data_IF_030446159046
#
_entry.id   IF_030446159046
#
_cell.length_a   1.000
_cell.length_b   1.000
_cell.length_c   1.000
_cell.angle_alpha   90.00
_cell.angle_beta   90.00
_cell.angle_gamma   90.00
#
_symmetry.space_group_name_H-M   'P 1'
#
loop_
_entity.id
_entity.type
_entity.pdbx_description
1 polymer ?
#
# COMPACT_ATOMS: atom_id res chain seq x y z
N UNK A 1 13.08 44.54 -67.66
CA UNK A 1 13.71 44.62 -66.03
C UNK A 1 12.85 44.74 -65.41
N UNK A 2 11.72 45.56 -64.87
CA UNK A 2 11.05 46.24 -64.13
C UNK A 2 9.48 45.32 -64.29
N UNK A 3 9.04 44.54 -64.96
CA UNK A 3 7.57 43.96 -64.94
C UNK A 3 7.94 42.69 -63.82
N UNK A 4 8.92 42.21 -64.03
CA UNK A 4 9.19 40.42 -63.13
C UNK A 4 9.62 40.75 -61.43
N UNK A 5 9.83 41.88 -60.90
CA UNK A 5 10.10 42.33 -59.94
C UNK A 5 8.78 42.74 -58.75
N UNK A 6 7.54 42.92 -60.05
CA UNK A 6 6.30 43.12 -59.61
C UNK A 6 5.20 41.99 -58.99
N UNK A 7 5.87 40.91 -59.76
CA UNK A 7 4.99 39.66 -59.70
C UNK A 7 5.88 38.88 -58.86
N UNK A 8 7.09 38.90 -58.46
CA UNK A 8 7.59 37.79 -57.55
C UNK A 8 7.17 38.46 -55.83
N UNK A 9 6.66 39.71 -55.94
CA UNK A 9 6.50 40.53 -54.47
C UNK A 9 5.15 40.72 -54.24
N UNK A 10 4.55 40.56 -55.18
CA UNK A 10 2.48 40.46 -55.08
C UNK A 10 2.36 38.86 -54.12
N UNK A 11 3.03 37.71 -55.69
CA UNK A 11 2.89 36.11 -54.96
C UNK A 11 3.83 35.79 -53.62
N UNK A 12 4.60 37.09 -53.45
CA UNK A 12 5.65 36.47 -51.77
C UNK A 12 4.32 36.85 -50.93
N UNK A 13 3.83 38.23 -50.56
CA UNK A 13 2.97 38.71 -50.06
C UNK A 13 1.64 37.76 -49.72
N UNK A 14 1.19 37.49 -50.67
CA UNK A 14 0.01 36.29 -51.28
C UNK A 14 0.11 35.16 -50.45
N UNK A 15 1.53 34.87 -50.88
CA UNK A 15 1.92 33.47 -49.92
C UNK A 15 2.45 33.25 -48.86
N UNK A 16 2.28 34.51 -47.87
CA UNK A 16 2.71 34.75 -46.83
C UNK A 16 1.49 35.02 -45.82
N UNK A 17 0.25 35.97 -46.20
CA UNK A 17 -0.79 35.82 -45.87
C UNK A 17 -1.70 34.74 -46.11
N UNK A 18 -1.44 33.50 -47.03
CA UNK A 18 -2.34 32.48 -47.07
C UNK A 18 -1.39 31.17 -46.46
N UNK A 19 -0.11 31.42 -45.99
CA UNK A 19 0.77 30.75 -45.07
C UNK A 19 -0.14 31.07 -43.30
N UNK A 20 -0.23 32.40 -43.26
CA UNK A 20 -0.33 32.89 -41.73
C UNK A 20 -1.95 32.29 -41.45
N UNK A 21 -2.66 32.35 -42.91
CA UNK A 21 -4.19 31.32 -42.75
C UNK A 21 -4.10 30.09 -42.48
N UNK A 22 -2.91 29.04 -42.83
CA UNK A 22 -3.28 27.42 -42.34
C UNK A 22 -2.10 27.35 -40.89
N UNK A 23 -1.60 28.29 -39.98
CA UNK A 23 -1.10 27.22 -39.59
C UNK A 23 -2.41 27.26 -38.28
N UNK A 24 -3.25 27.73 -38.07
CA UNK A 24 -4.95 27.56 -36.99
C UNK A 24 -5.58 26.34 -38.19
N UNK A 25 -5.36 25.53 -38.80
CA UNK A 25 -5.98 24.46 -39.36
C UNK A 25 -7.02 23.55 -38.37
N UNK A 26 -6.20 23.25 -37.23
CA UNK A 26 -6.76 22.74 -36.06
C UNK A 26 -7.96 23.04 -34.66
N UNK A 27 -7.94 24.78 -35.30
CA UNK A 27 -8.92 25.13 -33.70
C UNK A 27 -10.03 27.02 -34.47
N UNK A 28 -10.36 26.20 -35.36
CA UNK A 28 -11.41 27.33 -35.92
C UNK A 28 -10.82 28.98 -36.46
N UNK A 29 -11.96 29.04 -36.77
CA UNK A 29 -11.75 30.80 -37.29
C UNK A 29 -10.35 31.83 -36.26
N UNK A 30 -9.65 32.57 -36.57
CA UNK A 30 -8.37 33.13 -36.41
C UNK A 30 -9.43 34.13 -34.71
N UNK A 31 -10.46 34.48 -34.84
CA UNK A 31 -11.61 34.96 -33.61
C UNK A 31 -12.36 34.07 -33.27
N UNK A 32 -11.95 34.03 -31.89
CA UNK A 32 -13.39 32.82 -31.13
C UNK A 32 -13.12 32.60 -29.79
N UNK A 33 -14.24 32.31 -29.01
CA UNK A 33 -14.35 31.87 -27.82
C UNK A 33 -12.99 30.81 -27.90
N UNK A 34 -13.09 29.87 -28.51
CA UNK A 34 -11.77 28.74 -28.33
C UNK A 34 -10.63 28.61 -28.72
N UNK A 35 -10.34 29.93 -29.66
CA UNK A 35 -8.62 30.22 -29.73
C UNK A 35 -8.45 31.34 -28.42
N UNK A 36 -9.80 32.20 -27.88
CA UNK A 36 -9.20 32.80 -26.47
C UNK A 36 -9.27 31.55 -25.22
N UNK A 37 -9.73 30.24 -25.27
CA UNK A 37 -9.55 29.54 -24.61
C UNK A 37 -8.23 28.69 -24.34
N UNK A 38 -7.66 28.22 -25.68
CA UNK A 38 -6.51 27.65 -25.98
C UNK A 38 -5.40 28.35 -25.66
N UNK A 39 -5.48 30.04 -25.67
CA UNK A 39 -4.43 30.87 -25.39
C UNK A 39 -4.43 30.73 -24.47
N UNK A 40 -5.20 31.15 -23.62
CA UNK A 40 -5.14 31.52 -21.90
C UNK A 40 -4.75 30.05 -21.03
N UNK A 41 -5.34 28.72 -22.11
CA UNK A 41 -4.55 27.40 -21.20
C UNK A 41 -3.24 27.15 -21.47
N UNK A 42 -2.62 27.44 -22.88
CA UNK A 42 -1.70 27.10 -22.77
C UNK A 42 -0.65 28.16 -22.22
N UNK A 43 -1.06 29.59 -21.88
CA UNK A 43 0.17 30.37 -21.17
C UNK A 43 -1.01 30.93 -20.36
N UNK A 44 -1.41 30.83 -18.59
CA UNK A 44 -2.12 31.19 -18.17
C UNK A 44 -1.08 32.84 -17.71
N UNK A 45 -2.06 33.85 -17.82
CA UNK A 45 -1.41 34.76 -17.63
C UNK A 45 -1.56 35.16 -16.06
N UNK A 46 -1.57 36.70 -15.59
CA UNK A 46 -1.95 37.15 -14.47
C UNK A 46 -3.58 37.25 -14.11
N UNK A 47 -3.59 37.82 -12.76
CA UNK A 47 -5.14 37.95 -12.44
C UNK A 47 -5.59 39.15 -13.33
N UNK A 48 -5.21 40.08 -13.92
CA UNK A 48 -5.98 41.04 -15.16
C UNK A 48 -6.28 40.20 -16.14
N UNK A 49 -5.40 39.34 -16.90
CA UNK A 49 -5.30 38.73 -18.00
C UNK A 49 -6.64 37.62 -17.75
N UNK A 50 -6.70 36.65 -16.62
CA UNK A 50 -7.97 36.27 -16.20
C UNK A 50 -8.89 36.44 -15.80
N UNK A 51 -9.22 37.74 -15.64
CA UNK A 51 -10.59 38.30 -15.44
C UNK A 51 -10.62 38.67 -16.97
N UNK A 52 -9.74 39.45 -18.02
CA UNK A 52 -10.24 39.60 -19.35
C UNK A 52 -10.66 38.67 -20.30
N UNK A 53 -9.63 37.48 -19.85
CA UNK A 53 -9.95 36.28 -20.99
C UNK A 53 -11.84 35.70 -20.54
N UNK A 54 -11.80 35.76 -19.20
CA UNK A 54 -13.07 35.13 -18.75
C UNK A 54 -14.04 35.92 -18.95
N UNK A 55 -14.14 37.01 -19.33
CA UNK A 55 -15.39 38.29 -19.71
C UNK A 55 -15.34 37.93 -21.30
N UNK A 56 -14.57 37.68 -22.14
CA UNK A 56 -14.75 37.56 -23.41
C UNK A 56 -15.31 36.34 -23.82
N UNK A 57 -14.90 35.31 -22.88
CA UNK A 57 -14.93 33.87 -23.51
C UNK A 57 -16.61 34.31 -22.88
N UNK A 58 -16.93 34.76 -21.95
CA UNK A 58 -18.23 34.16 -21.25
C UNK A 58 -19.73 35.34 -22.29
N UNK A 59 -19.08 36.39 -22.50
CA UNK A 59 -19.87 37.12 -23.33
C UNK A 59 -20.56 36.42 -24.97
N UNK A 60 -19.66 35.63 -25.18
CA UNK A 60 -20.03 34.96 -26.46
C UNK A 60 -20.34 33.37 -26.01
N UNK A 61 -19.71 32.40 -24.82
CA UNK A 61 -20.31 31.34 -24.53
C UNK A 61 -20.71 31.69 -22.66
N UNK A 62 -21.80 31.46 -22.61
CA UNK A 62 -22.57 32.17 -20.48
C UNK A 62 -21.88 31.09 -20.16
N UNK A 63 -22.39 29.44 -20.58
CA UNK A 63 -21.92 28.44 -19.56
C UNK A 63 -20.58 28.26 -19.89
N UNK A 64 -19.63 28.72 -20.40
CA UNK A 64 -18.23 28.52 -20.68
C UNK A 64 -17.56 28.06 -18.95
N UNK A 65 -17.13 26.97 -18.59
CA UNK A 65 -16.92 26.54 -17.59
C UNK A 65 -15.48 26.62 -17.05
N UNK A 66 -14.64 26.90 -18.14
CA UNK A 66 -13.19 27.00 -17.95
C UNK A 66 -13.32 28.56 -17.51
N UNK A 67 -13.84 29.29 -18.35
CA UNK A 67 -14.04 30.74 -18.00
C UNK A 67 -14.32 30.92 -16.47
N UNK A 68 -15.33 30.64 -15.89
CA UNK A 68 -15.53 30.90 -14.58
C UNK A 68 -14.39 30.35 -13.59
N UNK A 69 -13.55 28.80 -13.84
CA UNK A 69 -12.39 28.61 -13.30
C UNK A 69 -11.57 29.96 -13.19
N UNK A 70 -11.06 30.52 -14.07
CA UNK A 70 -9.80 31.56 -14.40
C UNK A 70 -10.56 32.68 -13.13
N UNK A 71 -12.17 33.12 -13.78
CA UNK A 71 -12.65 34.18 -12.73
C UNK A 71 -12.17 33.32 -11.13
N UNK A 72 -12.29 32.52 -10.97
CA UNK A 72 -11.62 31.98 -9.47
C UNK A 72 -10.72 32.01 -9.19
N UNK A 73 -9.94 31.94 -9.98
CA UNK A 73 -8.07 31.98 -9.84
C UNK A 73 -7.82 33.37 -10.11
N UNK A 74 -8.38 34.50 -10.74
CA UNK A 74 -8.15 35.46 -10.56
C UNK A 74 -9.04 36.22 -9.12
N UNK A 75 -10.21 35.82 -8.87
CA UNK A 75 -10.55 36.16 -7.20
C UNK A 75 -9.80 36.07 -6.26
N UNK A 76 -9.26 34.51 -5.73
CA UNK A 76 -8.69 34.31 -5.34
C UNK A 76 -7.22 34.91 -5.15
N UNK A 77 -6.33 35.37 -6.13
CA UNK A 77 -4.89 36.11 -6.18
C UNK A 77 -5.62 37.46 -6.12
N UNK A 78 -6.01 37.99 -5.99
CA UNK A 78 -6.56 38.97 -5.49
C UNK A 78 -7.63 38.96 -4.09
N UNK A 79 -7.10 38.41 -2.91
CA UNK A 79 -7.32 37.79 -1.74
C UNK A 79 -9.06 38.07 -1.61
N UNK A 80 -9.92 37.36 -2.52
CA UNK A 80 -10.97 37.10 -2.65
C UNK A 80 -11.17 35.57 -2.60
N UNK A 81 -11.72 35.23 -0.98
CA UNK A 81 -11.56 33.52 -1.23
C UNK A 81 -13.58 33.03 -1.72
N UNK A 82 -14.38 34.34 -1.36
CA UNK A 82 -15.48 34.18 -1.25
C UNK A 82 -15.89 34.06 -2.46
N UNK A 83 -15.38 34.96 -3.17
CA UNK A 83 -16.02 35.22 -4.51
C UNK A 83 -14.70 34.16 -5.68
N UNK A 84 -14.15 34.09 -5.18
CA UNK A 84 -13.32 32.48 -5.91
C UNK A 84 -13.80 31.30 -5.54
N UNK A 85 -14.71 30.77 -4.21
CA UNK A 85 -15.24 29.72 -4.21
C UNK A 85 -17.02 29.73 -4.92
N UNK A 86 -17.52 31.10 -5.10
CA UNK A 86 -18.40 31.23 -6.05
C UNK A 86 -18.21 30.87 -6.83
N UNK A 87 -17.34 31.28 -7.82
CA UNK A 87 -16.78 30.76 -9.51
C UNK A 87 -16.42 29.37 -9.24
N UNK A 88 -15.40 28.68 -8.47
CA UNK A 88 -15.20 27.74 -8.99
C UNK A 88 -16.51 26.84 -8.28
N UNK A 89 -17.46 26.88 -8.09
CA UNK A 89 -18.51 26.28 -7.91
C UNK A 89 -19.34 26.38 -9.07
N UNK A 90 -19.62 27.60 -9.72
CA UNK A 90 -20.12 27.59 -11.34
C UNK A 90 -19.33 26.87 -12.14
N UNK A 91 -17.82 26.85 -11.89
CA UNK A 91 -16.69 25.91 -13.13
C UNK A 91 -17.39 24.31 -12.69
N UNK A 92 -17.37 23.80 -11.47
CA UNK A 92 -17.44 22.26 -11.30
C UNK A 92 -19.10 22.28 -11.66
N UNK A 93 -20.21 22.73 -11.35
CA UNK A 93 -21.35 22.65 -11.93
C UNK A 93 -21.92 22.69 -13.49
N UNK A 94 -21.19 22.92 -13.83
CA UNK A 94 -20.72 23.24 -15.40
C UNK A 94 -19.93 22.23 -15.99
N UNK A 95 -19.55 22.00 -15.05
CA UNK A 95 -18.05 20.83 -15.75
C UNK A 95 -17.69 19.87 -14.35
N UNK A 96 -17.98 19.11 -14.20
CA UNK A 96 -17.81 18.27 -12.86
C UNK A 96 -16.61 17.66 -12.80
N UNK A 97 -16.22 17.50 -14.14
CA UNK A 97 -15.04 16.67 -14.06
C UNK A 97 -13.47 17.77 -14.46
N UNK A 98 -13.98 19.23 -13.75
CA UNK A 98 -12.98 19.75 -13.55
C UNK A 98 -11.83 20.26 -12.67
N UNK A 99 -10.73 19.15 -12.95
CA UNK A 99 -10.07 18.48 -11.64
C UNK A 99 -9.07 19.75 -10.82
N UNK A 100 -8.98 21.15 -11.68
CA UNK A 100 -8.37 22.44 -10.82
C UNK A 100 -9.34 22.90 -9.86
N UNK A 101 -10.65 22.76 -10.28
CA UNK A 101 -11.55 23.70 -9.87
C UNK A 101 -12.28 22.85 -8.43
N UNK A 102 -12.03 21.56 -8.83
CA UNK A 102 -12.31 20.40 -7.71
C UNK A 102 -11.11 20.01 -6.65
N UNK A 103 -9.40 20.75 -7.13
CA UNK A 103 -8.46 20.57 -6.39
C UNK A 103 -8.28 21.91 -5.33
N UNK A 104 -8.95 22.71 -5.98
CA UNK A 104 -9.32 23.88 -5.03
C UNK A 104 -10.27 24.27 -4.75
N UNK A 105 -11.42 23.40 -4.48
CA UNK A 105 -12.45 23.24 -3.76
C UNK A 105 -12.52 22.37 -2.44
N UNK A 106 -11.36 21.51 -2.79
CA UNK A 106 -10.53 20.89 -1.74
C UNK A 106 -9.60 20.98 -0.85
N UNK A 107 -8.86 22.33 -0.87
CA UNK A 107 -7.97 22.67 -0.51
C UNK A 107 -8.79 24.19 0.67
N UNK A 108 -9.53 24.22 -0.10
CA UNK A 108 -10.35 25.51 0.90
C UNK A 108 -11.19 24.67 1.91
N UNK A 109 -12.11 23.29 1.44
CA UNK A 109 -12.92 23.22 2.22
C UNK A 109 -11.91 22.15 3.70
N UNK A 110 -10.59 22.37 3.24
CA UNK A 110 -9.76 21.85 4.17
C UNK A 110 -9.15 22.93 5.30
N UNK A 111 -9.03 23.69 4.85
CA UNK A 111 -8.48 25.13 5.43
C UNK A 111 -10.14 26.26 6.65
N UNK A 112 -11.00 25.70 5.65
CA UNK A 112 -12.37 26.08 6.61
C UNK A 112 -12.62 24.92 7.53
N UNK A 113 -12.01 23.74 7.64
CA UNK A 113 -12.30 22.92 8.61
C UNK A 113 -13.74 22.08 8.01
N UNK A 114 -14.10 22.08 6.91
CA UNK A 114 -15.89 21.75 6.08
C UNK A 114 -14.94 20.40 5.81
N UNK A 115 -14.58 18.89 6.97
CA UNK A 115 -14.38 17.84 6.43
C UNK A 115 -15.52 17.11 5.17
N UNK A 116 -16.73 17.19 5.67
CA UNK A 116 -17.45 16.16 4.71
C UNK A 116 -17.19 16.75 3.36
N UNK A 117 -16.83 18.20 3.15
CA UNK A 117 -16.99 18.59 2.02
C UNK A 117 -15.72 18.29 0.93
N UNK A 118 -14.41 18.26 2.41
CA UNK A 118 -13.17 17.73 1.90
C UNK A 118 -13.51 16.61 0.96
N UNK A 119 -13.86 15.51 2.21
CA UNK A 119 -13.74 13.93 1.82
C UNK A 119 -15.03 14.01 0.20
N UNK A 120 -15.83 14.63 -0.06
CA UNK A 120 -16.87 14.56 -1.36
C UNK A 120 -15.82 14.89 -2.68
N UNK A 121 -14.86 16.30 -2.37
CA UNK A 121 -14.36 16.41 -3.63
C UNK A 121 -12.50 15.82 -3.52
N UNK A 122 -12.10 14.97 -2.56
CA UNK A 122 -10.78 14.36 -3.00
C UNK A 122 -11.79 13.03 -3.48
N UNK A 123 -12.98 12.57 -2.69
CA UNK A 123 -13.37 11.17 -3.22
C UNK A 123 -13.80 11.17 -5.22
N UNK A 124 -14.06 12.67 -5.61
CA UNK A 124 -14.41 12.97 -6.73
C UNK A 124 -13.19 13.05 -7.41
N UNK A 125 -12.30 13.58 -7.03
CA UNK A 125 -11.17 14.25 -7.24
C UNK A 125 -10.31 12.73 -8.22
N UNK A 126 -9.74 11.53 -7.18
CA UNK A 126 -9.15 10.78 -7.43
C UNK A 126 -10.38 9.18 -8.52
N UNK A 127 -11.42 9.75 -8.89
CA UNK A 127 -12.30 9.11 -9.44
C UNK A 127 -11.86 9.94 -11.08
N UNK A 128 -11.61 11.08 -10.88
CA UNK A 128 -11.40 11.58 -12.20
C UNK A 128 -9.62 11.64 -12.55
N UNK A 129 -9.17 11.81 -11.44
CA UNK A 129 -7.30 11.61 -11.98
C UNK A 129 -6.95 10.97 -11.53
N UNK A 130 -6.93 9.42 -11.84
CA UNK A 130 -6.45 8.10 -10.55
C UNK A 130 -4.79 8.37 -10.36
N UNK A 131 -4.37 8.84 -12.03
CA UNK A 131 -2.83 8.97 -11.47
C UNK A 131 -2.73 9.65 -10.68
N UNK A 132 -3.15 11.01 -9.94
CA UNK A 132 -2.53 11.40 -8.80
C UNK A 132 -2.55 10.61 -7.85
N UNK A 133 -3.98 9.32 -7.59
CA UNK A 133 -4.42 9.52 -6.23
C UNK A 133 -3.38 8.65 -5.00
N UNK A 134 -2.44 7.91 -5.76
CA UNK A 134 -1.26 7.63 -4.16
C UNK A 134 -0.38 8.30 -3.68
N UNK A 135 -0.27 10.20 -4.55
CA UNK A 135 0.71 11.19 -3.95
C UNK A 135 -0.47 12.16 -2.91
N UNK A 136 -1.85 12.01 -3.60
CA UNK A 136 -2.91 13.01 -2.93
C UNK A 136 -3.21 12.19 -1.76
N UNK A 137 -3.50 10.99 -1.79
CA UNK A 137 -3.95 9.64 -0.70
C UNK A 137 -2.68 9.87 0.58
N UNK A 138 -1.36 9.91 0.03
CA UNK A 138 -0.08 10.38 1.16
C UNK A 138 -0.50 11.37 1.66
N UNK A 139 -0.53 12.42 1.39
CA UNK A 139 -0.21 13.92 1.67
C UNK A 139 -1.82 14.03 2.73
N UNK A 140 -2.93 13.32 2.12
CA UNK A 140 -4.23 13.51 3.19
C UNK A 140 -4.39 12.61 3.85
N UNK A 141 -3.61 11.41 4.18
CA UNK A 141 -3.45 10.67 5.39
C UNK A 141 -1.84 11.42 6.48
N UNK A 142 -1.59 12.05 6.07
CA UNK A 142 -0.48 12.93 6.48
C UNK A 142 -0.66 14.01 7.38
N UNK A 143 -1.93 14.39 7.07
CA UNK A 143 -2.79 15.69 7.57
C UNK A 143 -4.08 14.99 8.95
N UNK A 144 -4.24 13.34 8.27
CA UNK A 144 -5.29 12.75 9.00
C UNK A 144 -5.40 12.85 10.81
N UNK A 145 -4.55 14.04 11.20
CA UNK A 145 -4.72 13.72 12.45
C UNK A 145 -5.64 14.70 13.34
N UNK A 146 -6.65 14.94 12.30
CA UNK A 146 -8.02 15.65 12.62
C UNK A 146 -9.05 14.32 12.40
N UNK A 147 -9.71 14.15 13.90
CA UNK A 147 -10.52 13.10 13.79
C UNK A 147 -11.39 13.52 13.06
N UNK A 148 -12.34 14.54 12.53
CA UNK A 148 -13.53 15.45 12.30
C UNK A 148 -13.32 14.84 10.37
N UNK A 149 -11.62 14.89 9.71
CA UNK A 149 -11.45 14.32 8.48
C UNK A 149 -11.42 13.15 8.33
N UNK A 150 -10.91 12.38 9.35
CA UNK A 150 -10.94 10.41 9.72
C UNK A 150 -12.47 10.44 9.40
N UNK A 151 -13.29 10.88 10.56
CA UNK A 151 -14.45 10.56 10.09
C UNK A 151 -15.39 10.46 8.85
N UNK A 152 -15.13 11.59 8.35
CA UNK A 152 -15.37 11.60 6.84
C UNK A 152 -14.93 11.14 5.39
N UNK A 153 -13.56 10.86 5.67
CA UNK A 153 -13.13 10.22 4.91
C UNK A 153 -13.56 8.46 5.07
N UNK A 154 -13.53 8.28 6.39
CA UNK A 154 -13.93 7.13 6.67
C UNK A 154 -15.45 6.46 6.48
N UNK A 155 -16.40 7.58 6.42
CA UNK A 155 -18.02 7.73 5.33
C UNK A 155 -18.07 7.26 3.84
N UNK A 156 -16.83 8.23 3.33
CA UNK A 156 -16.69 7.87 1.98
C UNK A 156 -16.10 6.47 1.35
N UNK A 157 -15.17 5.94 2.61
CA UNK A 157 -14.36 4.68 2.04
C UNK A 157 -15.39 3.80 2.33
N UNK A 158 -16.77 3.73 3.19
CA UNK A 158 -17.61 3.60 3.43
C UNK A 158 -18.47 2.55 2.27
N UNK A 159 -18.41 3.55 1.46
CA UNK A 159 -19.02 3.12 0.13
C UNK A 159 -18.11 2.47 -1.37
N UNK A 160 -17.09 2.06 -0.79
CA UNK A 160 -16.01 1.53 -1.41
C UNK A 160 -15.72 2.09 -2.86
N UNK A 161 -14.84 3.07 -2.70
CA UNK A 161 -14.73 3.68 -3.85
C UNK A 161 -13.98 2.92 -4.29
N UNK A 162 -13.25 2.47 -6.22
CA UNK A 162 -12.53 2.34 -6.59
C UNK A 162 -11.08 2.79 -6.11
N UNK A 163 -10.78 3.60 -5.76
CA UNK A 163 -9.76 4.42 -5.32
C UNK A 163 -8.83 3.44 -3.89
N UNK A 164 -10.11 2.89 -3.00
CA UNK A 164 -9.64 2.60 -2.07
C UNK A 164 -8.48 1.61 -1.53
N UNK A 165 -8.38 0.62 -2.84
CA UNK A 165 -7.26 -0.35 -3.02
C UNK A 165 -6.40 0.57 -3.26
N UNK A 166 -5.69 2.18 -3.50
CA UNK A 166 -4.33 2.21 -3.25
C UNK A 166 -4.44 2.98 -1.47
N UNK A 167 -5.76 2.76 -0.47
CA UNK A 167 -5.29 3.48 0.94
C UNK A 167 -4.23 2.15 1.48
N UNK A 168 -3.71 1.31 1.54
CA UNK A 168 -2.93 0.55 2.15
C UNK A 168 -1.41 0.78 1.49
N UNK A 169 -1.17 1.28 0.31
CA UNK A 169 -0.13 1.78 -0.49
C UNK A 169 0.38 3.05 0.16
N UNK A 170 -0.55 3.91 0.18
CA UNK A 170 -0.48 5.45 0.87
C UNK A 170 0.01 5.17 1.83
N UNK A 171 -0.33 4.45 2.81
CA UNK A 171 0.22 4.09 4.32
C UNK A 171 1.52 3.55 4.47
N UNK A 172 2.05 2.42 3.34
CA UNK A 172 2.77 1.96 4.18
C UNK A 172 3.88 2.75 3.29
N UNK A 173 4.13 3.96 2.77
CA UNK A 173 5.32 4.83 1.60
C UNK A 173 5.31 5.92 1.94
N UNK A 174 4.44 6.70 2.94
CA UNK A 174 4.65 8.48 3.17
C UNK A 174 4.23 8.55 4.31
N UNK A 175 3.41 7.27 5.51
CA UNK A 175 2.60 8.06 6.95
C UNK A 175 3.60 7.51 8.23
N UNK A 176 3.35 8.60 8.93
CA UNK A 176 2.86 8.48 10.78
C UNK A 176 2.13 7.46 11.06
N UNK A 177 2.74 6.19 11.37
CA UNK A 177 2.30 4.82 12.19
C UNK A 177 1.06 5.37 12.58
N UNK A 178 1.21 6.49 13.58
CA UNK A 178 0.37 6.56 14.55
C UNK A 178 -1.14 7.25 13.87
N UNK A 179 -0.78 8.24 12.76
CA UNK A 179 -1.55 8.42 11.73
C UNK A 179 -2.64 7.00 11.09
N UNK A 180 -1.40 6.62 10.39
CA UNK A 180 -1.89 5.54 9.65
C UNK A 180 -3.02 4.61 10.06
N UNK A 181 -2.63 4.13 11.56
CA UNK A 181 -3.28 3.47 12.61
C UNK A 181 -4.69 4.17 12.68
N UNK A 182 -4.78 5.29 13.31
CA UNK A 182 -6.08 6.06 13.62
C UNK A 182 -7.21 6.21 12.18
N UNK A 183 -6.29 6.25 11.14
CA UNK A 183 -7.63 6.36 10.01
C UNK A 183 -8.37 4.75 9.83
N UNK A 184 -7.31 4.09 10.22
CA UNK A 184 -7.77 2.39 9.81
C UNK A 184 -8.57 2.10 11.20
N UNK A 185 -8.53 2.60 12.11
CA UNK A 185 -9.19 2.83 14.01
C UNK A 185 -10.68 3.67 13.05
N UNK A 186 -10.89 4.60 12.17
CA UNK A 186 -11.99 5.20 12.30
C UNK A 186 -12.64 4.44 11.36
N UNK A 187 -12.11 4.21 10.19
CA UNK A 187 -12.34 2.90 9.12
C UNK A 187 -13.32 1.79 9.61
N UNK A 188 -12.65 1.18 10.83
CA UNK A 188 -13.18 -0.38 11.34
C UNK A 188 -14.27 -0.13 11.39
N UNK A 189 -14.90 1.15 12.33
CA UNK A 189 -16.28 1.03 12.20
C UNK A 189 -17.66 0.44 11.16
N UNK A 190 -16.91 0.69 10.02
CA UNK A 190 -17.45 0.58 8.69
C UNK A 190 -17.10 -0.58 8.13
N UNK A 191 -15.92 -1.86 8.42
CA UNK A 191 -16.10 -2.82 8.12
C UNK A 191 -14.28 -2.62 7.91
N UNK A 192 -13.33 -3.29 7.47
CA UNK A 192 -11.69 -2.86 7.02
C UNK A 192 -11.82 -4.30 5.30
N UNK A 193 -11.74 -4.17 4.64
CA UNK A 193 -11.39 -5.28 4.00
C UNK A 193 -9.86 -6.15 4.34
N UNK A 194 -9.84 -7.52 3.60
CA UNK A 194 -8.71 -8.13 4.30
C UNK A 194 -7.42 -7.31 4.11
N UNK A 195 -6.86 -7.23 3.11
CA UNK A 195 -6.06 -6.17 3.04
C UNK A 195 -5.67 -5.11 3.71
N UNK A 196 -6.46 -4.47 4.36
CA UNK A 196 -6.58 -3.09 5.39
C UNK A 196 -6.40 -3.99 7.16
N UNK A 197 -7.03 -4.79 7.30
CA UNK A 197 -7.13 -5.77 8.16
C UNK A 197 -5.39 -6.30 8.63
N UNK A 198 -5.29 -6.85 7.86
CA UNK A 198 -3.33 -7.44 7.56
C UNK A 198 -2.22 -6.01 7.32
N UNK A 199 -2.68 -4.78 6.70
CA UNK A 199 -1.72 -3.57 6.88
C UNK A 199 -1.88 -2.99 8.50
N UNK A 200 -3.21 -3.16 9.26
CA UNK A 200 -3.67 -2.40 10.75
C UNK A 200 -2.62 -3.54 11.70
N UNK A 201 -2.91 -5.16 11.47
CA UNK A 201 -2.41 -5.66 12.06
C UNK A 201 -0.74 -5.18 12.29
N UNK A 202 -0.21 -5.03 11.22
CA UNK A 202 1.41 -4.99 10.83
C UNK A 202 2.04 -3.60 11.46
N UNK A 203 0.62 -2.53 11.16
CA UNK A 203 1.17 -1.72 12.22
C UNK A 203 0.87 -1.42 13.49
N UNK A 204 -0.23 -1.68 14.00
CA UNK A 204 0.09 -2.05 15.77
C UNK A 204 0.93 -3.17 16.26
N UNK A 205 1.72 -4.24 15.30
CA UNK A 205 2.72 -4.59 15.42
C UNK A 205 4.03 -3.80 15.62
N UNK A 206 4.31 -2.90 14.57
CA UNK A 206 5.63 -2.47 14.42
C UNK A 206 5.87 -0.93 15.40
N UNK A 207 4.15 -0.68 15.84
CA UNK A 207 3.73 0.28 17.37
C UNK A 207 3.84 -0.56 19.01
N UNK A 208 4.39 -1.38 18.75
CA UNK A 208 4.77 -2.35 19.48
C UNK A 208 3.42 -2.57 20.60
N UNK A 209 1.88 -2.64 19.71
CA UNK A 209 0.80 -3.19 20.49
C UNK A 209 1.07 -4.62 19.61
N UNK A 210 1.54 -5.97 20.10
CA UNK A 210 1.39 -7.33 19.40
C UNK A 210 0.12 -7.90 19.81
N UNK A 211 -0.24 -7.45 21.05
CA UNK A 211 -1.44 -8.02 21.47
C UNK A 211 -2.91 -7.90 20.84
N UNK A 212 -2.55 -6.32 20.18
CA UNK A 212 -3.98 -5.72 19.44
C UNK A 212 -3.57 -6.45 18.26
N UNK A 213 -2.44 -6.41 17.43
CA UNK A 213 -2.00 -6.59 16.14
C UNK A 213 -2.97 -8.27 15.64
N UNK A 214 -2.77 -8.88 17.08
CA UNK A 214 -3.04 -10.14 16.70
C UNK A 214 -4.55 -10.37 16.97
N UNK A 215 -5.28 -9.43 17.88
CA UNK A 215 -6.80 -9.75 17.75
C UNK A 215 -7.02 -9.07 16.50
N UNK A 216 -6.73 -8.13 15.99
CA UNK A 216 -7.46 -7.42 14.65
C UNK A 216 -6.58 -8.04 13.63
N UNK A 217 -6.03 -8.98 13.71
CA UNK A 217 -5.37 -10.00 12.76
C UNK A 217 -6.11 -11.25 12.09
N UNK A 218 -6.82 -11.75 13.72
CA UNK A 218 -7.51 -13.36 14.09
C UNK A 218 -8.96 -12.83 13.44
N UNK A 219 -9.18 -11.71 14.03
CA UNK A 219 -10.73 -11.53 13.50
C UNK A 219 -10.72 -11.35 11.60
N UNK A 220 -10.06 -11.08 11.04
CA UNK A 220 -9.71 -11.31 9.55
C UNK A 220 -9.55 -12.21 8.60
N UNK A 221 -9.00 -13.34 9.45
CA UNK A 221 -9.07 -14.58 9.26
C UNK A 221 -10.42 -15.20 8.26
N UNK A 222 -10.25 -15.80 7.07
CA UNK A 222 -11.24 -16.35 6.77
C UNK A 222 -11.82 -17.72 6.83
N UNK A 223 -12.98 -17.82 6.70
CA UNK A 223 -13.65 -19.38 7.43
C UNK A 223 -12.85 -20.82 7.40
N UNK A 224 -11.85 -20.77 5.94
CA UNK A 224 -11.04 -21.86 6.01
C UNK A 224 -10.14 -21.68 6.76
N UNK A 225 -9.57 -19.91 7.30
CA UNK A 225 -8.18 -19.98 8.54
C UNK A 225 -8.51 -19.96 9.52
N UNK A 226 -9.62 -19.81 10.24
CA UNK A 226 -9.65 -19.65 11.36
C UNK A 226 -9.75 -20.84 12.06
N UNK A 227 -9.91 -22.45 11.93
CA UNK A 227 -9.66 -23.90 12.52
C UNK A 227 -8.10 -23.68 12.60
N UNK A 228 -6.95 -22.64 12.00
CA UNK A 228 -5.71 -23.13 12.33
C UNK A 228 -5.48 -21.84 13.61
N UNK A 229 -6.40 -21.37 13.55
CA UNK A 229 -6.23 -20.38 14.59
C UNK A 229 -5.25 -20.57 16.05
N UNK A 230 -4.22 -20.41 16.13
CA UNK A 230 -3.49 -20.73 17.75
C UNK A 230 -2.36 -19.99 17.98
N UNK A 231 -1.61 -20.32 18.77
CA UNK A 231 -0.42 -19.54 19.32
C UNK A 231 0.48 -20.06 18.05
N UNK A 232 0.52 -20.78 17.59
CA UNK A 232 0.98 -20.92 15.81
C UNK A 232 0.16 -20.73 15.15
N UNK A 233 0.30 -20.46 14.33
CA UNK A 233 -0.61 -20.56 13.52
C UNK A 233 -0.67 -21.93 11.96
N UNK A 234 -1.39 -22.51 11.78
CA UNK A 234 -1.53 -23.50 10.77
C UNK A 234 -0.06 -24.09 10.68
N UNK A 235 -0.71 -24.87 12.43
CA UNK A 235 0.48 -25.85 13.06
C UNK A 235 1.12 -27.11 12.17
N UNK A 236 0.32 -27.57 10.88
CA UNK A 236 0.55 -28.16 10.37
C UNK A 236 0.88 -28.21 8.98
N UNK A 237 0.80 -26.45 8.42
CA UNK A 237 1.49 -26.25 6.87
C UNK A 237 -0.42 -26.77 6.00
N UNK A 238 -1.17 -27.04 6.54
CA UNK A 238 -2.25 -26.86 5.80
C UNK A 238 -2.69 -25.77 4.74
N UNK A 239 -2.32 -24.77 4.92
CA UNK A 239 -2.69 -23.45 3.69
C UNK A 239 -1.42 -23.04 2.75
N UNK A 240 -0.01 -23.92 3.32
CA UNK A 240 1.00 -22.48 2.68
C UNK A 240 1.54 -21.23 3.59
N UNK A 241 1.55 -20.44 2.75
CA UNK A 241 1.88 -18.97 3.33
C UNK A 241 0.38 -18.59 3.87
N UNK A 242 0.21 -17.95 4.99
CA UNK A 242 -0.13 -17.60 5.63
C UNK A 242 -0.40 -15.49 5.68
N UNK A 243 -1.37 -15.15 6.02
CA UNK A 243 -1.44 -13.58 6.16
C UNK A 243 -0.62 -13.38 7.08
N UNK A 244 0.46 -11.92 6.64
CA UNK A 244 0.95 -11.08 7.59
C UNK A 244 0.08 -10.88 8.90
N UNK A 245 1.12 -10.37 9.82
CA UNK A 245 2.24 -10.45 9.58
C UNK A 245 2.74 -12.13 10.79
N UNK A 246 0.91 -13.03 11.52
CA UNK A 246 1.23 -13.91 11.97
C UNK A 246 1.49 -15.25 11.18
N UNK A 247 0.52 -15.46 10.26
CA UNK A 247 1.02 -16.98 9.39
C UNK A 247 2.35 -16.75 8.63
N UNK A 248 2.20 -18.11 8.55
CA UNK A 248 3.95 -18.63 8.11
C UNK A 248 4.53 -17.99 7.09
N UNK A 249 5.65 -17.05 6.90
CA UNK A 249 6.48 -16.97 5.74
C UNK A 249 7.49 -17.57 5.37
N UNK A 250 7.81 -17.96 4.06
CA UNK A 250 8.59 -18.77 3.19
C UNK A 250 9.33 -17.50 2.48
N UNK A 251 10.76 -17.20 2.87
CA UNK A 251 11.61 -16.46 2.34
C UNK A 251 12.10 -17.42 1.17
N UNK A 252 12.11 -16.39 -0.54
CA UNK A 252 12.63 -17.37 -1.52
C UNK A 252 14.30 -17.25 -1.31
N UNK A 253 14.91 -18.56 -1.66
CA UNK A 253 16.18 -18.68 -1.78
C UNK A 253 16.20 -19.41 -3.04
N UNK A 254 18.07 -19.34 -3.60
CA UNK A 254 18.20 -19.70 -4.83
C UNK A 254 18.89 -21.25 -4.28
N UNK A 255 18.77 -21.58 -3.11
CA UNK A 255 19.70 -22.95 -2.55
C UNK A 255 18.96 -23.54 -1.78
N UNK A 256 17.55 -23.46 -1.45
CA UNK A 256 16.58 -24.28 -0.94
C UNK A 256 15.25 -23.98 -1.39
N UNK A 257 14.47 -25.07 -1.75
CA UNK A 257 13.50 -25.14 -2.42
C UNK A 257 12.83 -25.24 -1.56
N UNK A 258 11.48 -24.57 -0.95
CA UNK A 258 10.23 -24.09 0.15
C UNK A 258 9.14 -25.02 -0.25
N UNK A 259 8.03 -26.00 0.18
CA UNK A 259 6.87 -25.89 -0.55
C UNK A 259 6.30 -26.59 0.35
N UNK A 260 4.99 -26.88 0.34
CA UNK A 260 3.89 -27.61 0.65
C UNK A 260 3.63 -28.99 0.47
N UNK A 261 4.17 -30.39 1.02
CA UNK A 261 4.18 -31.77 0.28
C UNK A 261 2.85 -32.41 1.22
N UNK A 262 1.64 -32.34 0.58
CA UNK A 262 0.20 -33.53 0.58
C UNK A 262 0.92 -34.46 0.43
N UNK A 263 1.90 -35.38 -0.09
CA UNK A 263 2.53 -36.91 -0.12
C UNK A 263 2.87 -37.32 1.49
N UNK A 264 3.32 -36.61 1.88
CA UNK A 264 4.42 -37.09 3.36
C UNK A 264 3.82 -36.19 4.14
N UNK A 265 2.74 -36.22 4.97
CA UNK A 265 2.23 -36.04 6.45
C UNK A 265 2.53 -36.70 7.59
N UNK A 266 2.84 -36.09 8.61
CA UNK A 266 2.84 -36.86 9.78
C UNK A 266 1.86 -36.48 10.52
N UNK A 267 1.12 -35.21 10.07
CA UNK A 267 -0.94 -35.65 10.71
C UNK A 267 -1.16 -34.55 9.49
N UNK A 268 -2.55 -34.59 9.85
CA UNK A 268 -3.55 -33.66 8.40
C UNK A 268 -3.64 -34.18 7.01
N UNK A 269 -2.87 -33.46 6.76
CA UNK A 269 -3.38 -33.77 5.18
C UNK A 269 -1.70 -32.95 4.08
N UNK A 270 -1.21 -32.25 4.56
CA UNK A 270 0.37 -31.99 4.05
C UNK A 270 1.39 -31.73 5.05
N UNK A 271 2.39 -31.45 5.01
CA UNK A 271 3.58 -31.62 5.54
C UNK A 271 4.63 -30.12 4.85
N UNK A 272 5.27 -29.19 5.70
CA UNK A 272 6.27 -28.58 4.94
C UNK A 272 7.44 -29.06 4.32
N UNK A 273 7.83 -29.14 3.26
CA UNK A 273 8.57 -29.72 2.54
C UNK A 273 10.03 -28.59 2.83
N UNK A 274 11.57 -28.81 2.95
CA UNK A 274 12.64 -28.30 2.33
C UNK A 274 13.39 -28.97 1.50
N UNK A 275 13.69 -28.64 0.04
CA UNK A 275 14.55 -29.70 -0.87
C UNK A 275 16.04 -28.94 -1.23
N UNK A 276 17.25 -29.56 -0.99
CA UNK A 276 18.61 -28.32 -0.71
C UNK A 276 19.25 -29.46 -1.64
N UNK A 277 20.00 -28.52 -2.59
CA UNK A 277 20.55 -28.97 -4.22
C UNK A 277 21.96 -28.99 -3.97
N UNK A 278 22.63 -29.00 -2.89
CA UNK A 278 24.01 -29.13 -2.71
C UNK A 278 24.80 -28.04 -3.10
N UNK A 279 24.13 -26.77 -2.28
CA UNK A 279 24.47 -25.22 -2.31
C UNK A 279 25.25 -24.98 -1.12
N UNK A 280 25.84 -23.98 -0.92
CA UNK A 280 25.60 -23.55 0.25
C UNK A 280 24.57 -22.40 1.00
N UNK A 281 24.18 -23.10 1.67
CA UNK A 281 22.98 -22.43 2.83
C UNK A 281 22.98 -21.37 3.00
N UNK A 282 22.53 -20.12 3.11
CA UNK A 282 22.50 -19.27 4.61
C UNK A 282 20.74 -18.72 4.16
N UNK A 283 20.18 -19.93 5.47
CA UNK A 283 18.73 -19.89 5.33
C UNK A 283 17.99 -19.49 6.91
N UNK A 284 17.25 -18.59 6.66
CA UNK A 284 16.56 -17.84 7.46
C UNK A 284 15.13 -17.57 7.08
N UNK A 285 14.91 -19.33 6.45
CA UNK A 285 13.34 -19.06 5.13
C UNK A 285 12.17 -18.66 5.60
N UNK A 286 12.24 -20.40 7.07
CA UNK A 286 10.59 -20.20 7.68
C UNK A 286 10.40 -19.79 9.05
N UNK A 287 9.15 -18.84 8.82
CA UNK A 287 9.35 -18.20 9.81
C UNK A 287 7.68 -17.53 10.29
N UNK A 288 7.44 -17.28 11.26
CA UNK A 288 6.48 -16.85 12.43
C UNK A 288 6.64 -16.21 13.52
N UNK A 289 5.73 -15.34 13.09
CA UNK A 289 5.64 -14.28 14.41
C UNK A 289 4.56 -14.56 15.29
N UNK A 290 5.08 -14.51 16.48
CA UNK A 290 4.42 -15.18 17.87
C UNK A 290 4.24 -13.87 18.88
N UNK A 291 3.04 -14.12 19.87
CA UNK A 291 2.39 -13.25 20.80
C UNK A 291 1.91 -13.92 22.15
N UNK A 292 3.27 -14.99 22.37
CA UNK A 292 3.17 -15.53 23.48
C UNK A 292 2.97 -14.51 24.78
N UNK A 293 2.34 -14.47 25.67
CA UNK A 293 1.85 -14.25 27.52
C UNK A 293 3.46 -14.44 28.03
N UNK A 294 4.19 -13.68 28.90
CA UNK A 294 4.80 -14.45 29.73
C UNK A 294 5.02 -15.24 30.35
N UNK A 295 5.45 -16.52 30.83
CA UNK A 295 5.54 -17.82 31.13
C UNK A 295 6.46 -18.70 30.73
N UNK A 296 6.17 -20.04 30.81
CA UNK A 296 6.96 -21.12 30.45
C UNK A 296 6.16 -22.39 29.38
N UNK A 297 6.85 -22.61 28.08
CA UNK A 297 6.49 -23.30 27.32
C UNK A 297 7.30 -24.38 26.76
N UNK A 298 6.44 -25.46 25.61
CA UNK A 298 6.89 -26.33 25.39
C UNK A 298 6.72 -26.03 23.41
N UNK A 299 8.23 -26.10 22.92
CA UNK A 299 7.83 -26.12 21.58
C UNK A 299 7.50 -27.41 21.06
N UNK A 300 6.69 -28.27 20.66
CA UNK A 300 7.18 -29.30 19.82
C UNK A 300 7.13 -29.32 18.33
N UNK A 301 7.93 -30.41 17.76
CA UNK A 301 7.68 -30.10 16.28
C UNK A 301 8.00 -31.34 15.87
N UNK A 302 7.29 -32.26 14.73
CA UNK A 302 7.82 -33.45 13.99
C UNK A 302 8.35 -32.86 12.76
N UNK A 303 9.19 -33.87 12.41
CA UNK A 303 10.08 -33.66 11.31
C UNK A 303 10.92 -35.16 10.55
N UNK A 304 11.04 -35.37 9.26
CA UNK A 304 11.45 -36.43 9.11
C UNK A 304 12.69 -35.90 7.90
N UNK A 305 13.79 -36.45 7.87
CA UNK A 305 15.09 -35.55 7.78
C UNK A 305 16.08 -36.58 6.97
N UNK A 306 16.55 -36.34 6.05
CA UNK A 306 17.33 -37.11 5.34
C UNK A 306 18.55 -35.94 4.49
N UNK A 307 19.20 -35.18 5.19
CA UNK A 307 20.40 -34.50 5.18
C UNK A 307 21.13 -35.27 5.04
N UNK A 308 22.27 -34.84 3.80
CA UNK A 308 23.67 -34.95 3.90
C UNK A 308 24.48 -33.75 3.82
N UNK A 309 26.16 -34.45 3.46
CA UNK A 309 27.02 -32.95 4.20
C UNK A 309 27.97 -33.19 5.45
N UNK A 310 28.69 -32.49 5.34
CA UNK A 310 29.76 -32.12 6.49
C UNK A 310 29.15 -31.35 7.76
N UNK A 311 28.20 -30.08 7.50
CA UNK A 311 27.72 -28.81 8.25
C UNK A 311 27.29 -29.43 9.10
N UNK A 312 26.48 -28.22 10.02
CA UNK A 312 25.82 -28.28 10.98
C UNK A 312 24.24 -28.17 10.21
N UNK A 313 22.84 -29.18 11.18
CA UNK A 313 21.71 -29.41 11.01
C UNK A 313 21.16 -28.07 10.56
N UNK A 314 19.73 -27.86 10.70
CA UNK A 314 18.99 -27.03 10.97
C UNK A 314 18.33 -26.94 12.35
N UNK A 315 18.11 -25.80 12.92
CA UNK A 315 17.21 -25.51 14.34
C UNK A 315 15.70 -24.86 14.10
N UNK A 316 15.65 -24.56 14.80
CA UNK A 316 14.44 -23.49 15.55
C UNK A 316 14.81 -23.12 16.41
N UNK A 317 14.77 -21.40 15.93
CA UNK A 317 15.11 -20.55 16.76
C UNK A 317 14.09 -19.52 17.18
N UNK A 318 14.03 -19.13 18.34
CA UNK A 318 13.18 -18.50 19.30
C UNK A 318 13.98 -17.19 19.42
N UNK A 319 13.34 -16.13 19.38
CA UNK A 319 14.16 -14.31 19.53
C UNK A 319 12.84 -14.26 20.26
N UNK A 320 13.31 -12.96 21.32
CA UNK A 320 12.37 -11.50 21.37
C UNK A 320 12.28 -10.78 20.54
N UNK A 321 11.19 -10.58 19.76
CA UNK A 321 11.38 -9.18 18.55
C UNK A 321 12.37 -9.72 17.86
N UNK A 322 12.63 -8.62 16.60
CA UNK A 322 13.55 -8.57 15.05
C UNK A 322 15.03 -9.08 15.70
N UNK A 323 15.86 -9.69 16.44
CA UNK A 323 16.84 -10.52 16.49
C UNK A 323 18.00 -9.68 17.61
N UNK A 324 18.06 -10.50 18.64
CA UNK A 324 19.63 -10.14 19.73
C UNK A 324 19.36 -11.37 20.71
N UNK A 325 17.80 -11.35 21.34
CA UNK A 325 18.02 -12.03 21.89
C UNK A 325 17.15 -13.74 21.96
N UNK A 326 18.07 -13.95 22.11
CA UNK A 326 18.01 -16.36 21.54
C UNK A 326 16.82 -16.81 23.11
N UNK A 327 15.79 -16.92 23.23
CA UNK A 327 15.30 -17.68 23.83
C UNK A 327 14.91 -18.76 24.21
N UNK A 328 15.19 -19.74 22.98
CA UNK A 328 14.96 -20.98 22.47
C UNK A 328 15.86 -21.69 21.73
N UNK A 329 16.15 -22.82 21.39
CA UNK A 329 16.98 -23.15 20.58
C UNK A 329 17.20 -24.81 20.12
N UNK A 330 16.19 -25.25 19.26
CA UNK A 330 15.97 -26.58 19.10
C UNK A 330 16.71 -26.94 17.92
N UNK A 331 18.20 -27.56 18.09
CA UNK A 331 18.83 -28.32 16.85
C UNK A 331 18.04 -29.59 16.38
N UNK A 332 17.78 -29.78 15.43
CA UNK A 332 17.64 -30.73 14.73
C UNK A 332 18.38 -31.78 14.33
N UNK A 333 18.34 -33.52 14.10
CA UNK A 333 19.23 -33.89 13.57
C UNK A 333 19.44 -34.13 11.96
N UNK A 334 20.49 -34.34 11.28
CA UNK A 334 20.62 -34.63 10.15
C UNK A 334 19.96 -35.92 9.49
N UNK A 335 19.87 -36.97 10.17
CA UNK A 335 18.87 -37.87 9.79
C UNK A 335 18.09 -38.37 10.81
N UNK A 336 16.55 -38.92 10.28
CA UNK A 336 16.25 -39.34 11.49
C UNK A 336 15.05 -40.78 10.31
N UNK A 337 14.50 -41.75 11.71
CA UNK A 337 14.12 -43.32 10.84
C UNK A 337 12.50 -42.53 11.26
N UNK A 338 11.99 -41.84 9.57
CA UNK A 338 10.64 -41.13 9.47
C UNK A 338 10.10 -40.28 10.07
N UNK A 339 9.16 -40.09 10.54
CA UNK A 339 8.45 -38.60 11.58
C UNK A 339 8.89 -39.11 12.98
N UNK A 340 9.65 -38.18 13.43
CA UNK A 340 10.33 -37.69 14.60
C UNK A 340 9.70 -36.73 15.40
N UNK A 341 9.36 -36.85 16.76
CA UNK A 341 8.89 -35.91 17.50
C UNK A 341 9.90 -35.06 18.43
N UNK A 342 10.16 -33.64 18.10
CA UNK A 342 11.61 -32.88 18.78
C UNK A 342 11.40 -31.92 19.55
N UNK A 343 11.60 -31.61 20.56
CA UNK A 343 10.92 -30.48 21.82
C UNK A 343 11.94 -29.95 22.63
N UNK A 344 11.57 -28.45 22.55
CA UNK A 344 11.82 -27.68 23.67
C UNK A 344 11.66 -26.82 24.97
N UNK A 345 11.79 -27.06 26.13
CA UNK A 345 11.40 -25.73 26.84
C UNK A 345 11.96 -24.67 26.74
N UNK A 346 11.37 -23.61 27.07
CA UNK A 346 12.11 -22.34 27.05
C UNK A 346 10.53 -21.48 27.94
N UNK A 347 11.24 -20.23 28.11
CA UNK A 347 10.61 -19.23 28.92
C UNK A 347 10.34 -17.87 28.25
N UNK A 348 9.52 -17.14 28.31
CA UNK A 348 8.96 -16.25 27.80
C UNK A 348 9.27 -14.83 29.01
N UNK A 349 9.54 -14.03 28.75
CA UNK A 349 9.88 -12.89 29.88
C UNK A 349 9.27 -12.07 29.77
N UNK A 350 8.88 -11.17 31.00
CA UNK A 350 7.82 -10.17 31.00
C UNK A 350 8.08 -9.19 29.58
N UNK A 351 9.56 -8.74 29.64
CA UNK A 351 9.99 -8.14 28.27
C UNK A 351 9.72 -8.26 27.32
N UNK A 352 8.73 -9.35 27.07
CA UNK A 352 8.99 -9.91 25.50
C UNK A 352 7.72 -9.77 24.43
N UNK A 353 6.99 -8.58 24.21
CA UNK A 353 5.63 -8.81 23.96
C UNK A 353 5.30 -9.48 22.71
N UNK A 354 6.72 -9.98 21.86
CA UNK A 354 6.23 -10.55 20.51
C UNK A 354 7.61 -10.81 20.49
N UNK A 355 7.36 -12.56 20.07
CA UNK A 355 8.31 -13.44 19.76
C UNK A 355 8.81 -13.57 18.25
N UNK A 356 9.54 -14.39 17.79
CA UNK A 356 10.01 -14.55 16.42
C UNK A 356 10.17 -16.27 16.51
N UNK A 357 9.40 -16.88 15.54
CA UNK A 357 9.99 -18.83 15.72
C UNK A 357 10.98 -19.25 14.10
N UNK A 358 11.79 -19.04 14.11
CA UNK A 358 13.26 -19.30 12.90
C UNK A 358 12.96 -20.52 12.65
N UNK A 359 13.06 -21.30 11.50
CA UNK A 359 13.99 -22.04 10.74
C UNK A 359 15.52 -21.41 10.55
N UNK A 360 16.56 -21.57 10.71
CA UNK A 360 17.72 -21.35 10.73
C UNK A 360 18.66 -22.43 10.03
N UNK A 361 19.64 -22.08 9.48
CA UNK A 361 20.81 -23.32 8.94
C UNK A 361 22.00 -22.45 9.54
N UNK A 362 22.50 -22.55 10.87
CA UNK A 362 23.62 -21.67 11.02
C UNK A 362 25.00 -21.99 10.70
N UNK A 363 25.35 -22.76 9.57
CA UNK A 363 26.68 -22.59 9.06
C UNK A 363 27.69 -21.82 9.48
N UNK A 364 28.81 -21.91 9.57
CA UNK A 364 29.87 -20.88 10.06
C UNK A 364 30.87 -20.45 8.84
N UNK A 365 30.99 -21.76 8.03
CA UNK A 365 31.83 -21.21 6.72
C UNK A 365 31.01 -22.29 5.71
N UNK A 366 32.30 -22.39 4.63
CA UNK A 366 31.37 -22.80 3.07
C UNK A 366 31.08 -24.37 3.67
N UNK A 367 31.82 -25.15 4.13
CA UNK A 367 31.74 -26.32 4.16
C UNK A 367 30.55 -27.17 5.33
N UNK A 368 30.43 -26.20 6.01
CA UNK A 368 29.31 -26.29 6.71
C UNK A 368 28.22 -25.82 6.19
N UNK A 369 27.88 -25.10 5.22
CA UNK A 369 26.75 -24.19 4.56
C UNK A 369 26.27 -25.60 3.18
N UNK A 370 27.22 -26.09 3.18
CA UNK A 370 27.08 -27.48 1.50
C UNK A 370 26.29 -28.15 2.41
N UNK A 371 25.15 -28.64 2.08
CA UNK A 371 23.71 -29.45 2.17
C UNK A 371 23.04 -29.82 1.42
N UNK A 372 22.75 -31.25 0.85
CA UNK A 372 22.02 -32.01 -0.34
C UNK A 372 20.83 -32.57 0.87
N UNK A 373 19.33 -32.83 0.22
CA UNK A 373 18.76 -34.33 1.00
C UNK A 373 17.35 -33.20 0.99
N UNK A 374 17.14 -33.64 1.75
CA UNK A 374 15.40 -33.40 2.40
C UNK A 374 15.28 -33.38 3.58
N UNK A 375 14.11 -32.21 4.27
CA UNK A 375 13.52 -31.79 5.67
C UNK A 375 12.28 -31.63 5.37
N UNK A 376 11.61 -32.90 5.75
CA UNK A 376 10.16 -32.42 6.11
C UNK A 376 9.52 -32.00 7.65
N UNK A 377 8.93 -31.24 7.73
CA UNK A 377 8.73 -30.65 9.21
C UNK A 377 6.75 -30.18 9.62
N UNK A 378 6.08 -30.70 10.11
CA UNK A 378 4.98 -30.86 10.44
C UNK A 378 4.36 -30.19 12.07
N UNK A 379 3.25 -30.71 12.31
CA UNK A 379 2.75 -30.59 13.54
C UNK A 379 3.53 -29.36 14.85
N UNK A 380 3.86 -28.56 14.34
CA UNK A 380 4.31 -27.25 14.99
C UNK A 380 3.45 -26.98 16.58
N UNK A 381 3.72 -27.48 17.45
CA UNK A 381 2.59 -26.73 18.77
C UNK A 381 3.45 -26.41 19.71
N UNK A 382 3.20 -25.63 20.59
CA UNK A 382 3.49 -24.40 21.35
C UNK A 382 2.62 -24.58 22.43
N UNK A 383 2.86 -25.10 23.59
CA UNK A 383 2.00 -25.56 24.71
C UNK A 383 2.95 -24.76 26.11
N UNK A 384 1.46 -23.98 26.40
CA UNK A 384 2.10 -23.39 28.15
C UNK A 384 1.98 -24.59 29.21
N UNK A 385 3.05 -24.56 29.69
CA UNK A 385 3.23 -25.28 30.84
C UNK A 385 2.46 -24.91 31.99
N UNK A 386 1.24 -25.65 32.68
CA UNK A 386 0.48 -25.28 33.80
C UNK A 386 1.21 -25.96 34.80
N UNK A 387 1.13 -24.63 35.85
CA UNK A 387 2.11 -25.23 37.17
C UNK A 387 1.08 -26.19 37.69
#
# INVERSE_FOLDING_TARGET
>A
MRLLLVVVVVTSVGTTLWKLTRVDAGLGPPTGPDRLIAQYESAPGDTASARRFSIAVLQDRPVEAAAFRWRGAAADAAGDPAGATGFYSVALRLDPRDIRARAWLLDRSLQRGEMSQAANHLDALLRIAPEAGLPTLQAIIARSGDRRLRDALARVLAKDPPWRDLLTSAMASGGDPARSEAMLAALSSHGLRPAELSARASLLASMGRPAQARAVWSSGLSPAQKPFDGPVFDPGFELGPGPEPFGWRFSSSPEVVVGIDASHAAQGRSSLLLVLQNRAVQFSGVSQQLTLPPGRYVLQVQADIALEGSGRAFAWLLTCGSGEKRMGYLALPKRTSGWQLFSLVFDVQERCPMQMLKLVHEGRNLAERTLSGQLALDAVALTRVRR
#
